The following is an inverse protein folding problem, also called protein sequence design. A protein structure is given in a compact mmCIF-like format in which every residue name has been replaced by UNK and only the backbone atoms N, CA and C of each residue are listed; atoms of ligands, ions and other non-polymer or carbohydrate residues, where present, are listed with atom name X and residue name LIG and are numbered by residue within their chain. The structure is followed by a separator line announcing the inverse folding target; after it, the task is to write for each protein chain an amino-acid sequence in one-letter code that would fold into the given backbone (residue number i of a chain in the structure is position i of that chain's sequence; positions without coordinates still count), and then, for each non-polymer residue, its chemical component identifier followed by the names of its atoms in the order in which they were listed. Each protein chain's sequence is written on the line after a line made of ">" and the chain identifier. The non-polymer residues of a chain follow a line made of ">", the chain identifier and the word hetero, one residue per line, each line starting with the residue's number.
data_IF_773944192736
#
_entry.id   IF_773944192736
#
_cell.length_a   1.000
_cell.length_b   1.000
_cell.length_c   1.000
_cell.angle_alpha   90.00
_cell.angle_beta   90.00
_cell.angle_gamma   90.00
#
_symmetry.space_group_name_H-M   'P 1'
#
loop_
_entity.id
_entity.type
_entity.pdbx_description
1 polymer ?
#
# COMPACT_ATOMS: atom_id res chain seq x y z
N UNK A 1 13.68 10.36 19.44
CA UNK A 1 12.28 10.97 20.50
C UNK A 1 11.40 10.86 21.38
N UNK A 2 10.99 11.13 22.07
CA UNK A 2 10.36 10.09 23.14
C UNK A 2 9.14 10.07 23.02
N UNK A 3 7.94 10.45 21.91
CA UNK A 3 7.25 10.10 20.92
C UNK A 3 7.57 9.12 20.47
N UNK A 4 8.38 9.19 19.77
CA UNK A 4 8.81 7.59 19.19
C UNK A 4 9.52 6.72 19.59
N UNK A 5 9.94 6.86 20.90
CA UNK A 5 10.26 5.56 21.61
C UNK A 5 9.49 4.61 22.09
N UNK A 6 8.49 5.59 22.84
CA UNK A 6 6.98 5.24 23.21
C UNK A 6 6.38 3.99 22.44
N UNK A 7 6.77 4.51 21.12
CA UNK A 7 6.46 3.58 20.03
C UNK A 7 6.93 2.67 19.38
N UNK A 8 8.45 2.52 19.64
CA UNK A 8 9.58 1.58 19.33
C UNK A 8 9.88 2.00 18.21
N UNK A 9 10.00 3.42 17.66
CA UNK A 9 10.45 4.20 16.39
C UNK A 9 11.36 5.00 16.80
N UNK A 10 11.53 4.72 17.96
CA UNK A 10 13.48 6.08 18.05
C UNK A 10 14.52 5.39 17.94
N UNK A 11 14.74 4.69 16.10
CA UNK A 11 16.20 3.93 15.51
C UNK A 11 15.94 5.43 14.64
N UNK A 12 17.92 5.66 14.49
CA UNK A 12 18.54 6.13 13.07
C UNK A 12 17.70 5.89 12.15
N UNK A 13 16.63 5.34 11.58
CA UNK A 13 16.48 4.46 10.53
C UNK A 13 15.32 5.12 10.27
N UNK A 14 14.28 5.41 11.53
CA UNK A 14 12.94 5.81 11.16
C UNK A 14 12.31 6.77 10.58
N UNK A 15 13.09 7.69 9.95
CA UNK A 15 13.15 8.63 9.25
C UNK A 15 12.53 10.04 10.38
N UNK A 16 12.62 10.98 9.88
CA UNK A 16 12.30 12.46 10.57
C UNK A 16 11.01 12.88 11.39
N UNK A 17 9.59 12.25 10.44
CA UNK A 17 8.49 11.79 10.74
C UNK A 17 7.60 10.56 10.57
N UNK A 18 6.81 9.98 11.51
CA UNK A 18 6.08 8.82 11.42
C UNK A 18 4.32 9.23 11.07
N UNK A 19 4.23 9.22 10.60
CA UNK A 19 2.82 9.69 10.41
C UNK A 19 1.80 8.31 10.19
N UNK A 20 0.62 8.48 10.63
CA UNK A 20 -0.68 7.23 11.13
C UNK A 20 -1.81 7.58 10.93
N UNK A 21 -2.65 7.34 9.34
CA UNK A 21 -4.23 7.29 8.81
C UNK A 21 -4.67 6.90 9.99
N UNK A 22 -5.86 7.29 10.24
CA UNK A 22 -7.42 7.01 11.00
C UNK A 22 -7.44 5.49 10.43
N UNK A 23 -8.04 4.43 11.01
CA UNK A 23 -8.18 3.16 10.76
C UNK A 23 -8.99 2.91 9.03
N UNK A 24 -9.75 3.63 9.02
CA UNK A 24 -10.52 4.22 7.84
C UNK A 24 -9.88 4.72 7.15
N UNK A 25 -8.71 5.32 6.86
CA UNK A 25 -8.36 6.05 5.53
C UNK A 25 -6.53 5.63 5.36
N UNK A 26 -6.80 6.11 4.14
CA UNK A 26 -5.19 5.74 3.73
C UNK A 26 -4.54 7.07 3.06
N UNK A 27 -3.10 7.13 2.91
CA UNK A 27 -2.38 8.82 2.60
C UNK A 27 -2.61 8.22 0.95
N UNK A 28 -3.27 9.32 0.38
CA UNK A 28 -3.40 9.92 -0.96
C UNK A 28 -2.17 10.11 -1.30
N UNK A 29 -0.78 10.31 -2.46
CA UNK A 29 0.17 10.71 -2.76
C UNK A 29 0.02 11.89 -3.71
N UNK A 30 -1.26 12.09 -3.88
CA UNK A 30 -2.11 13.89 -4.24
C UNK A 30 -1.15 14.73 -3.94
N UNK A 31 -0.53 15.42 -4.40
CA UNK A 31 -0.14 16.69 -4.00
C UNK A 31 -1.39 17.81 -4.59
N UNK A 32 -1.82 17.53 -4.78
CA UNK A 32 -3.07 18.54 -5.64
C UNK A 32 -4.36 18.08 -4.85
N UNK A 33 -5.28 19.34 -5.04
CA UNK A 33 -6.56 19.43 -4.51
C UNK A 33 -8.10 19.30 -5.33
N UNK A 34 -7.65 19.47 -6.61
CA UNK A 34 -8.42 19.38 -7.88
C UNK A 34 -7.68 18.57 -8.98
N UNK A 35 -8.85 17.48 -9.37
CA UNK A 35 -8.73 16.37 -10.09
C UNK A 35 -8.00 17.03 -11.79
N UNK A 36 -8.52 18.39 -12.01
CA UNK A 36 -8.40 19.07 -13.51
C UNK A 36 -6.64 19.73 -13.19
N UNK A 37 -6.01 19.30 -12.31
CA UNK A 37 -4.68 19.91 -11.92
C UNK A 37 -3.62 18.71 -12.01
N UNK A 38 -4.48 17.54 -12.60
CA UNK A 38 -3.83 16.01 -11.76
C UNK A 38 -2.63 15.72 -13.05
N UNK A 39 -1.57 16.06 -12.80
CA UNK A 39 -0.61 15.83 -14.12
C UNK A 39 -1.03 14.38 -15.23
N UNK A 40 -0.14 14.63 -16.01
CA UNK A 40 -0.77 13.70 -16.85
C UNK A 40 -0.03 12.00 -17.10
N UNK A 41 0.70 11.81 -15.94
CA UNK A 41 1.29 10.65 -15.40
C UNK A 41 0.07 9.82 -14.25
N UNK A 42 -0.52 11.12 -13.83
CA UNK A 42 -1.11 10.38 -12.71
C UNK A 42 -2.79 9.31 -12.96
N UNK A 43 -3.18 9.39 -14.00
CA UNK A 43 -3.86 8.60 -14.85
C UNK A 43 -3.31 7.18 -15.71
N UNK A 44 -2.12 6.96 -15.21
CA UNK A 44 -1.04 6.18 -15.71
C UNK A 44 0.09 5.07 -15.10
N UNK A 45 0.00 4.25 -14.94
CA UNK A 45 0.96 3.38 -14.08
C UNK A 45 2.43 4.47 -14.66
N UNK A 46 3.03 4.61 -13.44
CA UNK A 46 4.40 5.37 -13.84
C UNK A 46 5.14 5.49 -12.17
N UNK A 47 5.88 4.67 -12.23
CA UNK A 47 6.43 4.46 -10.82
C UNK A 47 7.41 5.64 -10.78
N UNK A 48 8.33 6.16 -11.44
CA UNK A 48 9.37 7.00 -12.02
C UNK A 48 8.42 8.33 -11.20
N UNK A 49 7.29 8.65 -11.61
CA UNK A 49 6.94 10.46 -11.59
C UNK A 49 6.08 10.17 -10.64
N UNK A 50 5.38 9.52 -10.08
CA UNK A 50 4.41 8.67 -8.98
C UNK A 50 5.41 8.94 -7.64
N UNK A 51 4.77 9.93 -6.83
CA UNK A 51 5.48 9.91 -5.63
C UNK A 51 5.01 8.65 -4.57
N UNK A 52 5.83 7.36 -4.58
CA UNK A 52 5.44 6.11 -3.93
C UNK A 52 4.46 5.52 -4.50
N UNK A 53 3.97 4.53 -3.93
CA UNK A 53 3.02 3.31 -4.29
C UNK A 53 1.64 4.32 -4.43
N UNK A 54 0.81 4.26 -5.63
CA UNK A 54 -0.40 4.09 -5.76
C UNK A 54 -1.73 3.10 -6.04
N UNK A 55 -2.37 2.70 -4.65
CA UNK A 55 -3.72 1.62 -4.75
C UNK A 55 -4.42 1.65 -6.05
N UNK A 56 -4.32 2.90 -6.36
CA UNK A 56 -5.58 3.22 -7.70
C UNK A 56 -4.87 2.49 -9.30
N UNK A 57 -3.67 2.14 -8.88
CA UNK A 57 -3.20 1.32 -9.65
C UNK A 57 -3.67 -0.12 -10.24
N UNK A 58 -4.23 -0.64 -9.07
CA UNK A 58 -4.84 -1.88 -9.16
C UNK A 58 -6.26 -1.74 -10.04
N UNK A 59 -6.98 -0.28 -10.67
CA UNK A 59 -8.40 -0.46 -10.82
C UNK A 59 -8.27 0.49 -11.90
N UNK A 60 -9.65 -0.22 -13.06
CA UNK A 60 -9.41 0.83 -14.19
C UNK A 60 -10.86 1.70 -14.09
N UNK A 61 -10.34 2.91 -14.76
CA UNK A 61 -11.61 3.57 -14.90
C UNK A 61 -12.53 3.27 -15.79
N UNK A 62 -13.88 3.81 -16.07
CA UNK A 62 -15.04 3.17 -16.71
C UNK A 62 -14.29 3.42 -17.86
N UNK A 63 -14.79 2.91 -19.24
CA UNK A 63 -14.76 2.63 -20.15
C UNK A 63 -12.96 2.51 -20.81
N UNK A 64 -12.29 2.00 -19.51
CA UNK A 64 -10.75 1.42 -19.65
C UNK A 64 -10.19 0.82 -20.56
N UNK A 65 -11.30 -0.19 -21.03
CA UNK A 65 -10.99 -1.20 -22.01
C UNK A 65 -10.28 -0.80 -23.35
N UNK A 66 -11.75 0.29 -23.73
CA UNK A 66 -12.09 0.49 -25.09
C UNK A 66 -10.75 1.41 -25.41
N UNK A 67 -10.55 2.84 -24.55
CA UNK A 67 -9.65 3.76 -23.96
C UNK A 67 -8.09 2.60 -24.54
N UNK A 68 -8.20 1.66 -23.43
CA UNK A 68 -6.86 1.06 -23.30
C UNK A 68 -6.38 0.70 -24.54
N UNK A 69 -7.77 -0.31 -25.85
CA UNK A 69 -7.34 -0.50 -26.89
C UNK A 69 -7.44 0.60 -27.97
N UNK A 70 -7.61 1.74 -28.07
CA UNK A 70 -7.28 3.11 -28.69
C UNK A 70 -6.17 3.61 -28.87
N UNK A 71 -5.22 3.60 -27.40
CA UNK A 71 -4.22 3.78 -27.12
C UNK A 71 -2.90 2.89 -27.58
N UNK A 72 -3.45 1.38 -27.98
CA UNK A 72 -2.86 0.14 -28.31
C UNK A 72 -2.70 0.96 -29.69
N UNK A 73 -3.71 1.13 -30.32
CA UNK A 73 -3.76 1.27 -31.82
C UNK A 73 -2.91 2.61 -32.30
N UNK A 74 -3.03 3.60 -31.02
CA UNK A 74 -2.47 5.31 -31.17
C UNK A 74 -0.44 4.38 -31.61
N UNK A 75 -0.34 3.76 -30.21
CA UNK A 75 0.95 2.88 -30.11
C UNK A 75 1.33 2.72 -31.69
N UNK A 76 0.61 1.50 -32.41
CA UNK A 76 1.10 1.11 -33.33
C UNK A 76 1.07 1.62 -34.75
N UNK A 77 0.76 2.81 -34.47
CA UNK A 77 0.45 3.93 -35.72
C UNK A 77 1.48 4.97 -35.34
N UNK A 78 2.64 4.76 -34.25
CA UNK A 78 3.45 5.32 -33.89
C UNK A 78 3.39 7.10 -33.40
N UNK A 79 2.16 6.89 -32.76
CA UNK A 79 1.57 8.18 -32.22
C UNK A 79 1.99 8.31 -30.54
N UNK A 80 2.51 9.44 -30.52
CA UNK A 80 2.55 9.44 -28.89
C UNK A 80 1.32 9.39 -28.30
N UNK A 81 1.48 8.86 -26.65
CA UNK A 81 0.37 8.37 -26.22
C UNK A 81 0.80 8.20 -24.77
N UNK A 82 -0.12 8.03 -24.20
CA UNK A 82 -0.26 7.92 -22.55
C UNK A 82 -1.25 6.74 -22.28
N UNK A 83 -1.11 5.41 -21.39
CA UNK A 83 -2.03 4.91 -21.14
C UNK A 83 -2.91 5.42 -19.75
N UNK A 84 -4.10 5.89 -20.19
CA UNK A 84 -4.23 6.68 -19.09
C UNK A 84 -6.32 6.04 -18.79
N UNK A 85 -5.64 4.60 -18.22
CA UNK A 85 -6.86 3.93 -17.86
C UNK A 85 -7.08 3.68 -16.36
N UNK A 86 -6.45 4.36 -15.59
CA UNK A 86 -5.80 3.99 -14.15
C UNK A 86 -7.09 5.74 -13.14
N UNK A 87 -8.02 5.64 -12.96
CA UNK A 87 -8.76 6.30 -12.27
C UNK A 87 -8.57 7.17 -10.95
N UNK A 88 -8.50 8.36 -11.03
CA UNK A 88 -7.79 9.76 -9.86
C UNK A 88 -9.09 9.70 -8.66
N UNK A 89 -10.03 8.74 -8.74
CA UNK A 89 -10.83 8.15 -7.46
C UNK A 89 -10.29 7.65 -6.55
N UNK A 90 -10.11 8.25 -5.32
CA UNK A 90 -9.52 7.46 -4.13
C UNK A 90 -10.73 6.79 -3.35
N UNK A 91 -11.92 6.96 -3.67
CA UNK A 91 -12.84 6.41 -2.77
C UNK A 91 -12.60 4.65 -3.37
N UNK A 92 -12.35 4.33 -4.35
CA UNK A 92 -12.07 3.25 -4.82
C UNK A 92 -11.57 2.44 -4.07
N UNK A 93 -10.48 3.03 -3.07
CA UNK A 93 -9.25 1.96 -2.48
C UNK A 93 -10.20 1.89 -1.36
N UNK A 94 -10.57 0.72 -0.71
CA UNK A 94 -11.48 0.25 0.52
C UNK A 94 -10.59 -0.10 1.77
N UNK A 95 -9.40 -0.22 1.48
CA UNK A 95 -8.15 -0.60 2.46
C UNK A 95 -7.04 -0.60 2.28
N UNK A 96 -5.71 -0.35 3.39
CA UNK A 96 -4.85 -0.32 3.55
C UNK A 96 -4.28 -1.27 4.78
N UNK A 97 -3.03 -0.56 4.67
CA UNK A 97 -1.81 -1.85 6.17
C UNK A 97 -1.16 -1.10 6.70
N UNK A 98 -0.77 -1.32 7.67
CA UNK A 98 0.47 -0.90 8.42
C UNK A 98 0.36 -0.33 9.74
N UNK A 99 -1.15 -0.18 10.02
CA UNK A 99 -1.58 0.30 11.50
C UNK A 99 -1.31 -1.36 12.01
N UNK A 100 -1.19 -1.20 13.70
CA UNK A 100 -1.89 -2.29 14.51
C UNK A 100 -2.94 -3.03 14.76
N UNK A 101 -3.52 -4.29 14.90
CA UNK A 101 -4.94 -4.36 15.03
C UNK A 101 -5.15 -3.75 16.47
N UNK A 102 -6.21 -3.16 16.89
CA UNK A 102 -6.81 -2.50 17.83
C UNK A 102 -7.37 -3.85 18.74
N UNK A 103 -7.94 -4.70 18.27
CA UNK A 103 -8.23 -5.78 18.80
C UNK A 103 -7.64 -7.15 18.38
N UNK A 104 -7.02 -8.35 19.29
CA UNK A 104 -6.07 -9.54 19.36
C UNK A 104 -6.62 -10.20 18.30
N UNK A 105 -8.15 -10.33 18.19
CA UNK A 105 -9.21 -11.10 17.51
C UNK A 105 -8.51 -10.53 15.65
N UNK A 106 -8.26 -9.79 15.87
CA UNK A 106 -8.13 -8.74 14.06
C UNK A 106 -6.50 -9.02 13.91
N UNK A 107 -5.76 -9.54 14.77
CA UNK A 107 -4.57 -9.75 14.92
C UNK A 107 -4.23 -11.01 14.32
N UNK A 108 -2.81 -11.40 13.88
CA UNK A 108 -2.01 -12.18 12.74
C UNK A 108 -2.50 -13.57 13.71
N UNK A 109 -2.78 -14.86 12.87
CA UNK A 109 -3.25 -15.92 13.56
C UNK A 109 -1.60 -16.40 13.94
N UNK A 110 -1.39 -17.57 14.98
CA UNK A 110 -0.09 -18.74 14.52
C UNK A 110 -1.13 -20.18 14.50
N UNK A 111 -0.78 -20.80 12.95
CA UNK A 111 -1.30 -22.11 13.27
C UNK A 111 -0.49 -23.03 13.57
N UNK A 112 -0.13 -24.10 14.36
CA UNK A 112 0.54 -25.05 14.16
C UNK A 112 0.05 -26.41 14.51
N UNK A 113 0.75 -27.40 13.99
CA UNK A 113 -0.01 -28.87 14.44
C UNK A 113 0.78 -29.28 15.39
N UNK A 114 1.67 -28.56 16.37
CA UNK A 114 2.36 -29.20 17.45
C UNK A 114 1.59 -28.37 18.67
N UNK A 115 0.99 -28.77 19.99
CA UNK A 115 0.63 -28.37 20.83
C UNK A 115 1.61 -27.34 21.22
N UNK A 116 1.17 -26.65 22.22
CA UNK A 116 1.83 -25.57 23.25
C UNK A 116 2.29 -24.86 22.41
N UNK A 117 2.25 -24.09 21.56
CA UNK A 117 1.97 -22.68 20.96
C UNK A 117 1.67 -21.65 21.46
N UNK A 118 2.20 -20.64 22.44
CA UNK A 118 1.43 -19.92 22.96
C UNK A 118 1.33 -18.70 22.02
N UNK A 119 0.40 -17.63 21.90
CA UNK A 119 0.32 -16.22 21.63
C UNK A 119 1.86 -15.68 21.72
N UNK A 120 2.49 -15.77 20.87
CA UNK A 120 3.29 -14.84 20.96
C UNK A 120 3.37 -13.50 19.94
N UNK A 121 4.69 -12.40 20.57
CA UNK A 121 4.93 -11.14 19.74
C UNK A 121 5.43 -11.81 18.45
N UNK A 122 4.84 -10.79 17.44
CA UNK A 122 5.37 -11.28 15.83
C UNK A 122 7.16 -11.17 15.98
N UNK A 123 7.47 -10.18 16.90
CA UNK A 123 9.28 -10.08 16.63
C UNK A 123 9.39 -11.63 17.17
N UNK A 124 9.12 -12.82 17.99
CA UNK A 124 9.50 -14.02 17.87
C UNK A 124 8.90 -15.16 17.39
N UNK A 125 8.61 -15.36 15.87
CA UNK A 125 7.99 -15.93 14.81
C UNK A 125 9.59 -16.70 14.69
N UNK A 126 10.66 -16.23 14.49
CA UNK A 126 11.88 -17.40 14.30
C UNK A 126 12.00 -17.88 15.19
N UNK A 127 12.02 -17.24 16.46
CA UNK A 127 12.64 -18.05 17.68
C UNK A 127 11.51 -19.10 18.23
N UNK A 128 10.57 -19.00 18.06
CA UNK A 128 9.40 -19.94 18.06
C UNK A 128 9.63 -21.10 16.58
N UNK A 129 9.70 -20.91 15.47
CA UNK A 129 10.47 -21.86 14.48
C UNK A 129 11.36 -22.64 14.84
N UNK A 130 12.48 -22.35 15.24
CA UNK A 130 13.48 -22.72 15.49
C UNK A 130 13.32 -23.81 17.12
N UNK A 131 12.48 -23.73 17.72
CA UNK A 131 12.72 -24.22 18.69
C UNK A 131 11.77 -25.40 18.65
N UNK A 132 10.61 -25.65 17.86
CA UNK A 132 10.24 -26.52 17.38
C UNK A 132 10.90 -27.38 16.57
N UNK A 133 12.16 -26.90 15.07
CA UNK A 133 12.69 -27.77 14.58
C UNK A 133 13.93 -28.45 15.08
N UNK A 134 14.04 -28.11 16.36
CA UNK A 134 15.35 -28.55 17.55
C UNK A 134 14.58 -29.98 18.43
N UNK A 135 13.32 -30.09 17.97
CA UNK A 135 12.58 -31.22 19.10
C UNK A 135 12.92 -32.40 17.98
#
# INVERSE_FOLDING_TARGET
>A
GPARAELGLDHPRAGDLVLLAPRDAWFAYDYWTDGDRAPDFAPTVDIHRKPGYDPRELFARPGATIRGATRVLQKKLGMRYLMDIIPLDTALVKGSHGLHAEAPEDGPVWICSEPGVAVTAMTAVKDAVLNLLAR
#
